data_IF_804542563394
#
_entry.id   IF_804542563394
#
_cell.length_a   1.000
_cell.length_b   1.000
_cell.length_c   1.000
_cell.angle_alpha   90.00
_cell.angle_beta   90.00
_cell.angle_gamma   90.00
#
_symmetry.space_group_name_H-M   'P 1'
#
loop_
_entity.id
_entity.type
_entity.pdbx_description
1 polymer ?
#
# COMPACT_ATOMS: atom_id res chain seq x y z
N UNK A 1 13.23 18.05 -10.16
CA UNK A 1 12.60 18.11 -8.95
C UNK A 1 11.77 16.32 -9.17
N UNK A 2 12.40 14.90 -8.14
CA UNK A 2 11.73 14.20 -8.14
C UNK A 2 10.23 14.13 -7.55
N UNK A 3 9.44 13.54 -8.30
CA UNK A 3 7.96 13.75 -7.61
C UNK A 3 7.54 11.81 -7.38
N UNK A 4 6.79 11.79 -6.37
CA UNK A 4 6.19 10.15 -5.97
C UNK A 4 5.35 10.21 -7.24
N UNK A 5 5.83 8.70 -7.94
CA UNK A 5 5.03 8.24 -9.34
C UNK A 5 5.06 6.41 -9.02
N UNK A 6 3.93 6.12 -9.78
CA UNK A 6 4.41 4.23 -10.45
C UNK A 6 4.32 4.23 -11.47
N UNK A 7 5.63 4.09 -11.87
CA UNK A 7 5.74 3.76 -13.66
C UNK A 7 5.63 2.57 -13.81
N UNK A 8 5.44 2.60 -14.97
CA UNK A 8 5.35 1.05 -15.95
C UNK A 8 5.98 1.25 -17.11
N UNK A 9 6.80 -0.10 -17.10
CA UNK A 9 7.92 -0.45 -18.34
C UNK A 9 7.75 -1.36 -19.17
N UNK A 10 8.08 -1.42 -20.28
CA UNK A 10 7.44 -2.60 -21.16
C UNK A 10 7.91 -3.87 -20.83
N UNK A 11 7.49 -5.02 -20.87
CA UNK A 11 8.42 -6.19 -20.30
C UNK A 11 9.79 -6.42 -20.53
N UNK A 12 10.31 -6.11 -21.84
CA UNK A 12 11.56 -6.12 -22.19
C UNK A 12 12.37 -4.58 -22.39
N UNK A 13 11.78 -3.54 -21.64
CA UNK A 13 12.49 -2.87 -20.99
C UNK A 13 13.85 -2.94 -20.51
N UNK A 14 14.90 -2.18 -21.28
CA UNK A 14 16.20 -2.00 -20.15
C UNK A 14 16.98 -0.95 -20.57
N UNK A 15 17.72 -0.48 -19.57
CA UNK A 15 18.55 0.73 -20.15
C UNK A 15 17.64 2.04 -19.48
N UNK A 16 17.92 3.12 -20.09
CA UNK A 16 17.35 4.15 -20.06
C UNK A 16 16.23 4.40 -21.37
N UNK A 17 15.20 3.04 -21.12
CA UNK A 17 13.61 3.04 -21.45
C UNK A 17 13.13 4.05 -20.85
N UNK A 18 11.83 4.41 -21.62
CA UNK A 18 11.27 5.69 -20.67
C UNK A 18 9.50 4.69 -20.49
N UNK A 19 9.43 5.25 -19.46
CA UNK A 19 7.53 4.13 -18.93
C UNK A 19 6.87 4.57 -19.73
N UNK A 20 6.25 3.51 -20.19
CA UNK A 20 5.02 3.12 -21.16
C UNK A 20 3.75 4.38 -20.48
N UNK A 21 3.42 4.22 -19.25
CA UNK A 21 2.63 5.02 -18.61
C UNK A 21 3.70 5.23 -17.19
N UNK A 22 2.78 6.49 -16.46
CA UNK A 22 2.94 6.71 -15.11
C UNK A 22 1.95 7.49 -14.10
N UNK A 23 1.39 7.12 -13.09
CA UNK A 23 0.61 7.29 -12.27
C UNK A 23 1.47 8.21 -11.43
N UNK A 24 1.25 9.75 -11.44
CA UNK A 24 1.69 10.75 -10.99
C UNK A 24 0.91 11.96 -10.95
N UNK A 25 1.25 13.11 -9.90
CA UNK A 25 0.55 14.57 -10.10
C UNK A 25 -0.54 14.14 -8.66
N UNK A 26 -1.09 15.48 -8.10
CA UNK A 26 -1.62 15.97 -6.70
C UNK A 26 -3.03 15.04 -6.89
N UNK A 27 -3.21 14.69 -7.69
CA UNK A 27 -5.06 13.76 -7.32
C UNK A 27 -4.70 12.29 -6.91
N UNK A 28 -3.51 11.82 -7.43
CA UNK A 28 -3.56 10.63 -7.24
C UNK A 28 -3.05 10.53 -5.46
N UNK A 29 -2.94 11.60 -4.99
CA UNK A 29 -2.94 11.27 -3.39
C UNK A 29 -1.28 10.45 -2.81
N UNK A 30 -0.23 10.70 -3.50
CA UNK A 30 0.85 10.16 -3.29
C UNK A 30 1.33 11.27 -1.99
N UNK A 31 1.90 10.26 -0.94
CA UNK A 31 2.60 11.38 -0.45
C UNK A 31 4.13 11.03 -0.25
N UNK A 32 5.16 11.80 0.36
CA UNK A 32 6.77 12.15 0.03
C UNK A 32 7.12 10.26 -0.23
N UNK A 33 6.84 9.19 0.45
CA UNK A 33 7.11 8.50 0.25
C UNK A 33 6.82 7.29 0.33
N UNK A 34 6.90 6.15 -0.76
CA UNK A 34 5.98 4.93 -1.35
C UNK A 34 7.36 3.53 -1.14
N UNK A 35 7.16 2.70 0.05
CA UNK A 35 7.77 1.90 0.71
C UNK A 35 7.33 0.34 0.21
N UNK A 36 6.45 0.32 -0.31
CA UNK A 36 5.82 -0.68 -0.83
C UNK A 36 4.59 -0.62 -1.94
N UNK A 37 4.28 -2.07 -2.70
CA UNK A 37 3.32 -1.54 -3.52
C UNK A 37 2.69 -3.40 -3.52
N UNK A 38 1.66 -3.92 -3.98
CA UNK A 38 1.30 -5.12 -4.53
C UNK A 38 0.23 -4.85 -5.51
N UNK A 39 0.18 -6.01 -6.58
CA UNK A 39 -0.56 -6.08 -7.89
C UNK A 39 -2.17 -7.08 -7.46
N UNK A 40 -3.10 -6.75 -7.96
CA UNK A 40 -4.27 -7.59 -7.72
C UNK A 40 -4.49 -8.03 -9.09
N UNK A 41 -3.93 -9.60 -9.62
CA UNK A 41 -4.51 -9.34 -11.12
C UNK A 41 -5.71 -9.93 -11.17
N UNK A 42 -6.82 -10.56 -10.15
CA UNK A 42 -8.14 -10.76 -10.12
C UNK A 42 -8.80 -9.38 -10.91
N UNK A 43 -9.06 -8.20 -9.76
CA UNK A 43 -9.44 -6.66 -10.15
C UNK A 43 -8.52 -5.93 -11.31
N UNK A 44 -7.06 -6.18 -11.88
CA UNK A 44 -6.51 -5.50 -11.98
C UNK A 44 -6.27 -4.41 -11.28
N UNK A 45 -6.14 -4.17 -10.12
CA UNK A 45 -5.82 -3.11 -9.31
C UNK A 45 -3.86 -3.24 -8.48
N UNK A 46 -3.68 -1.95 -8.23
CA UNK A 46 -2.40 -1.69 -7.50
C UNK A 46 -2.79 -1.03 -6.20
N UNK A 47 -1.89 -1.67 -5.33
CA UNK A 47 -2.46 -1.24 -4.09
C UNK A 47 -0.90 -0.42 -3.31
N UNK A 48 -1.23 0.84 -2.95
CA UNK A 48 -0.22 1.26 -2.35
C UNK A 48 -0.20 1.84 -0.97
N UNK A 49 0.60 1.85 0.35
CA UNK A 49 0.49 1.94 1.47
C UNK A 49 1.18 3.05 1.25
N UNK A 50 0.75 4.11 1.86
CA UNK A 50 0.84 5.99 2.03
C UNK A 50 1.11 5.89 3.39
N UNK A 51 2.57 5.79 3.64
CA UNK A 51 2.82 5.75 5.28
C UNK A 51 2.80 6.87 6.23
N UNK A 52 2.58 8.12 5.92
CA UNK A 52 2.67 9.41 6.59
C UNK A 52 1.22 10.11 6.42
N UNK A 53 0.94 8.88 5.59
CA UNK A 53 -1.09 9.20 5.23
C UNK A 53 -2.04 8.26 6.17
N UNK A 54 -1.29 7.25 6.89
CA UNK A 54 -1.92 6.24 7.59
C UNK A 54 -2.98 5.50 6.76
N UNK A 55 -2.56 5.27 5.19
CA UNK A 55 -4.10 5.11 4.31
C UNK A 55 -3.09 4.10 3.25
N UNK A 56 -4.38 3.45 2.95
CA UNK A 56 -3.85 2.22 1.54
C UNK A 56 -4.68 2.89 0.34
N UNK A 57 -4.04 3.44 -1.00
CA UNK A 57 -4.47 3.62 -1.87
C UNK A 57 -4.74 2.78 -2.91
N UNK A 58 -5.66 2.49 -3.46
CA UNK A 58 -6.13 1.45 -4.73
C UNK A 58 -6.21 2.28 -5.86
N UNK A 59 -5.23 2.10 -6.81
CA UNK A 59 -5.23 2.58 -8.26
C UNK A 59 -5.91 1.36 -9.11
N UNK A 60 -6.44 1.25 -10.30
CA UNK A 60 -6.67 0.52 -11.70
C UNK A 60 -5.21 0.16 -12.06
N UNK A 61 -4.84 -1.22 -12.28
CA UNK A 61 -3.99 -1.29 -13.12
C UNK A 61 -3.58 -0.63 -14.60
N UNK A 62 -4.42 -0.40 -15.36
CA UNK A 62 -4.30 0.51 -16.53
C UNK A 62 -4.18 2.18 -15.98
N UNK A 63 -4.01 2.45 -14.75
CA UNK A 63 -3.84 3.93 -14.39
C UNK A 63 -2.74 4.62 -15.20
N UNK A 64 -3.17 5.72 -15.43
CA UNK A 64 -2.24 6.97 -16.27
C UNK A 64 -2.52 8.45 -15.94
N UNK A 65 -1.45 9.21 -15.84
CA UNK A 65 -1.45 10.33 -15.59
C UNK A 65 -1.86 11.27 -14.06
N UNK A 66 -2.39 12.02 -14.04
CA UNK A 66 -3.37 12.56 -12.33
C UNK A 66 -4.58 12.06 -11.97
N UNK A 67 -4.70 10.73 -11.73
CA UNK A 67 -5.93 10.09 -11.48
C UNK A 67 -5.63 9.84 -10.32
N UNK A 68 -7.30 10.45 -9.14
CA UNK A 68 -7.35 9.54 -8.03
C UNK A 68 -7.78 8.33 -7.91
N UNK A 69 -7.05 7.37 -6.93
CA UNK A 69 -7.38 5.92 -6.34
C UNK A 69 -8.96 5.60 -6.39
N UNK A 70 -8.90 4.84 -6.96
CA UNK A 70 -10.48 4.33 -6.95
C UNK A 70 -11.06 3.69 -5.72
N UNK A 71 -9.92 3.35 -4.72
CA UNK A 71 -10.37 3.03 -3.34
C UNK A 71 -9.38 3.35 -2.54
N UNK A 72 -10.04 4.17 -1.03
CA UNK A 72 -9.05 4.45 -0.20
C UNK A 72 -9.17 4.31 1.56
N UNK A 73 -8.67 3.27 1.79
CA UNK A 73 -8.93 2.76 3.20
C UNK A 73 -7.90 4.11 4.27
N UNK A 74 -8.36 4.46 4.95
CA UNK A 74 -8.12 5.76 5.52
C UNK A 74 -9.06 6.28 7.12
N UNK A 75 -8.40 6.82 7.94
CA UNK A 75 -9.41 7.27 8.96
C UNK A 75 -9.02 6.59 10.08
N UNK A 76 -9.66 6.90 11.62
CA UNK A 76 -9.40 6.24 12.84
C UNK A 76 -9.42 5.08 12.98
N UNK A 77 -10.50 4.41 12.44
CA UNK A 77 -11.05 2.62 13.06
C UNK A 77 -10.31 1.82 12.11
N UNK A 78 -9.44 2.37 11.27
CA UNK A 78 -8.69 1.62 10.75
C UNK A 78 -7.21 1.49 11.26
N UNK A 79 -7.12 1.89 12.21
CA UNK A 79 -5.99 1.39 13.06
C UNK A 79 -4.65 1.44 12.75
N UNK A 80 -4.73 2.32 11.49
CA UNK A 80 -3.39 2.20 10.58
C UNK A 80 -1.98 3.39 10.89
N UNK A 81 -0.84 3.01 11.60
CA UNK A 81 0.00 3.66 12.24
C UNK A 81 1.18 4.06 11.27
N UNK A 82 1.44 2.99 10.85
CA UNK A 82 2.42 3.23 9.73
C UNK A 82 2.94 2.24 8.69
N UNK A 83 2.07 2.20 7.65
CA UNK A 83 1.48 0.95 6.28
C UNK A 83 3.35 0.99 5.76
N UNK A 84 3.97 0.01 5.76
CA UNK A 84 5.33 -0.11 5.27
C UNK A 84 5.35 -0.70 3.97
N UNK A 85 3.92 -2.07 4.32
CA UNK A 85 4.18 -2.86 2.77
C UNK A 85 2.60 -3.26 2.70
N UNK A 86 2.19 -3.98 1.92
CA UNK A 86 1.11 -4.58 1.69
C UNK A 86 1.10 -6.10 1.16
N UNK A 87 0.33 -6.81 1.17
CA UNK A 87 0.10 -7.85 0.64
C UNK A 87 -1.45 -8.01 -0.31
N UNK A 88 -1.72 -9.11 -0.90
CA UNK A 88 -3.57 -9.28 -1.03
C UNK A 88 -3.42 -10.73 -1.23
N UNK A 89 -4.54 -11.17 -0.48
CA UNK A 89 -4.53 -12.67 -1.03
C UNK A 89 -6.32 -12.64 -1.73
N UNK A 90 -5.91 -12.74 -3.28
CA UNK A 90 -7.55 -13.06 -3.80
C UNK A 90 -8.24 -14.03 -3.84
N UNK A 91 -7.88 -14.91 -3.02
CA UNK A 91 -8.73 -15.95 -2.75
C UNK A 91 -9.94 -16.14 -1.71
N UNK A 92 -8.80 -15.36 -0.52
CA UNK A 92 -10.00 -15.44 0.20
C UNK A 92 -10.17 -14.17 1.08
N UNK A 93 -10.35 -13.06 -0.10
CA UNK A 93 -10.77 -11.69 -0.42
C UNK A 93 -10.02 -10.61 0.86
N UNK A 94 -8.93 -10.97 0.87
CA UNK A 94 -7.98 -10.18 1.94
C UNK A 94 -7.14 -9.36 1.64
N UNK A 95 -6.59 -7.98 2.50
CA UNK A 95 -5.17 -7.26 2.54
C UNK A 95 -4.77 -7.23 3.77
N UNK A 96 -3.55 -7.61 3.52
CA UNK A 96 -2.50 -7.81 4.71
C UNK A 96 -1.68 -6.59 4.80
N UNK A 97 -1.62 -5.50 5.58
CA UNK A 97 -0.94 -4.17 5.91
C UNK A 97 0.68 -4.64 7.00
N UNK A 98 1.56 -4.35 6.83
CA UNK A 98 2.35 -4.47 7.45
C UNK A 98 2.56 -3.58 8.10
N UNK A 99 2.62 -3.39 9.50
CA UNK A 99 2.91 -2.09 10.26
C UNK A 99 4.06 -2.22 11.76
N UNK A 100 5.63 -2.35 11.13
CA UNK A 100 6.35 -2.49 12.04
C UNK A 100 6.33 -4.02 12.81
N UNK A 101 6.05 -3.96 14.16
CA UNK A 101 5.40 -4.76 15.06
C UNK A 101 4.46 -5.94 14.71
N UNK A 102 3.29 -5.11 13.99
CA UNK A 102 2.23 -5.99 13.95
C UNK A 102 1.71 -6.22 12.45
N UNK A 103 0.64 -6.52 11.97
CA UNK A 103 -0.26 -6.58 10.71
C UNK A 103 -1.72 -6.72 10.98
N UNK A 104 -1.89 -5.71 10.11
CA UNK A 104 -3.55 -5.42 10.25
C UNK A 104 -4.09 -5.73 8.68
N UNK A 105 -5.54 -6.24 8.84
CA UNK A 105 -5.67 -7.16 8.04
C UNK A 105 -7.43 -6.75 7.83
N UNK A 106 -7.64 -6.43 6.27
CA UNK A 106 -8.87 -5.60 5.74
C UNK A 106 -9.47 -6.50 5.14
N UNK A 107 -10.62 -6.79 4.78
CA UNK A 107 -11.15 -7.40 3.50
C UNK A 107 -10.65 -6.19 2.18
N UNK A 108 -10.42 -7.00 1.09
CA UNK A 108 -9.82 -6.90 -0.26
C UNK A 108 -11.04 -5.45 -1.05
N UNK A 109 -12.70 -5.28 -0.23
CA UNK A 109 -13.28 -4.34 -0.99
C UNK A 109 -13.32 -2.76 0.34
N UNK A 110 -12.31 -2.95 0.93
CA UNK A 110 -12.45 -2.05 2.17
C UNK A 110 -12.41 -0.46 1.10
N UNK A 111 -13.27 0.11 2.17
CA UNK A 111 -13.06 1.67 1.55
C UNK A 111 -13.62 2.63 1.93
N UNK A 112 -12.82 3.62 2.54
CA UNK A 112 -13.31 4.74 3.91
C UNK A 112 -12.63 4.44 5.34
N UNK A 113 -13.43 4.42 6.24
CA UNK A 113 -12.98 4.30 7.72
C UNK A 113 -13.62 2.87 7.91
N UNK A 114 -12.75 1.87 7.35
CA UNK A 114 -13.01 0.29 7.92
C UNK A 114 -12.32 0.04 8.80
N UNK A 115 -13.05 -0.36 9.51
CA UNK A 115 -12.31 -1.52 11.02
C UNK A 115 -11.49 -2.55 9.95
N UNK A 116 -10.48 -2.89 10.68
CA UNK A 116 -9.90 -4.46 10.32
C UNK A 116 -10.21 -5.41 10.77
N UNK A 117 -10.40 -6.37 10.26
CA UNK A 117 -11.09 -7.89 10.03
C UNK A 117 -10.44 -8.46 11.32
N UNK A 118 -8.77 -8.33 11.35
CA UNK A 118 -8.10 -8.76 12.51
C UNK A 118 -6.81 -7.73 12.52
N UNK A 119 -6.06 -8.29 13.71
CA UNK A 119 -4.78 -7.95 13.46
C UNK A 119 -4.08 -8.74 14.63
N UNK A 120 -2.93 -9.06 13.54
CA UNK A 120 -2.21 -9.89 14.20
C UNK A 120 -0.88 -8.96 14.78
N UNK A 121 -0.48 -9.02 16.13
CA UNK A 121 0.10 -8.72 17.21
C UNK A 121 0.63 -9.66 18.37
N UNK A 122 2.08 -9.14 19.17
CA UNK A 122 2.11 -9.88 20.10
C UNK A 122 3.29 -10.57 20.43
N UNK A 123 4.13 -11.09 21.03
CA UNK A 123 5.02 -11.93 21.53
C UNK A 123 4.87 -13.28 21.07
N UNK A 124 3.57 -13.92 20.92
CA UNK A 124 3.62 -15.47 20.42
C UNK A 124 3.90 -15.68 18.52
N UNK A 125 3.81 -14.15 17.86
CA UNK A 125 3.75 -13.47 16.31
C UNK A 125 5.29 -13.50 16.04
N UNK A 126 6.35 -13.51 16.92
CA UNK A 126 7.83 -13.18 16.47
C UNK A 126 7.94 -11.96 15.49
N UNK A 127 6.84 -11.41 15.95
CA UNK A 127 7.23 -9.75 15.63
C UNK A 127 8.26 -8.90 16.95
N UNK A 128 9.11 -9.41 16.51
CA UNK A 128 9.92 -8.60 17.89
C UNK A 128 10.58 -7.33 17.57
N UNK A 129 10.39 -6.27 18.35
CA UNK A 129 11.38 -4.97 18.15
C UNK A 129 12.29 -5.67 17.50
N UNK A 130 13.40 -4.63 16.61
CA UNK A 130 14.73 -5.08 16.57
C UNK A 130 15.30 -4.61 18.28
N UNK A 131 15.80 -5.59 18.35
CA UNK A 131 17.43 -5.99 19.60
C UNK A 131 17.25 -4.53 20.28
N UNK A 132 17.22 -3.30 19.78
CA UNK A 132 18.12 -2.05 20.35
C UNK A 132 16.95 -0.83 20.54
N UNK A 133 15.38 -1.59 20.48
CA UNK A 133 14.11 -0.91 20.81
C UNK A 133 14.29 -0.60 22.09
N UNK A 134 14.92 -1.27 23.09
CA UNK A 134 14.82 -1.33 24.38
C UNK A 134 15.55 -0.53 25.16
N UNK A 135 16.28 0.54 24.49
CA UNK A 135 16.76 1.81 25.29
C UNK A 135 16.34 3.21 24.65
N UNK A 136 15.21 3.01 25.43
CA UNK A 136 14.95 4.88 25.83
C UNK A 136 13.87 4.90 27.09
#
# INVERSE_FOLDING_TARGET
MGHPQIAAFARLANGGAKPTRAIAGQNTLFNRTIHGMAYDPVRDEILVPGNHAFAILTFRGDANGDVPPVRKIFGPNTTLLNPSNVSIDPVHGEIFVAQGNRVVVFPRDADGDVAPIRILQGPDTGFLPRPNDTQR
#
